data_IF_729413036309
#
_entry.id   IF_729413036309
#
_cell.length_a   1.000
_cell.length_b   1.000
_cell.length_c   1.000
_cell.angle_alpha   90.00
_cell.angle_beta   90.00
_cell.angle_gamma   90.00
#
_symmetry.space_group_name_H-M   'P 1'
#
loop_
_entity.id
_entity.type
_entity.pdbx_description
1 polymer ?
#
# COMPACT_ATOMS: atom_id res chain seq x y z
N UNK A 1 -8.32 15.48 -4.14
CA UNK A 1 -9.28 16.24 -4.74
C UNK A 1 -10.00 15.16 -5.00
N UNK A 2 -11.45 14.77 -5.14
CA UNK A 2 -12.79 13.89 -6.10
C UNK A 2 -12.70 14.69 -7.45
N UNK A 3 -11.96 14.37 -8.43
CA UNK A 3 -12.10 14.71 -9.78
C UNK A 3 -13.26 13.16 -9.86
N UNK A 4 -14.28 14.54 -10.60
CA UNK A 4 -15.92 13.55 -11.56
C UNK A 4 -15.86 12.59 -12.23
N UNK A 5 -16.19 11.71 -11.63
CA UNK A 5 -16.03 10.50 -12.92
C UNK A 5 -14.76 9.73 -12.95
N UNK A 6 -13.71 9.31 -12.23
CA UNK A 6 -12.41 8.74 -11.45
C UNK A 6 -12.75 7.95 -10.22
N UNK A 7 -11.98 7.29 -10.41
CA UNK A 7 -12.01 6.08 -8.66
C UNK A 7 -10.56 5.97 -8.60
N UNK A 8 -10.59 6.62 -7.29
CA UNK A 8 -9.16 6.40 -6.20
C UNK A 8 -8.67 4.47 -6.09
N UNK A 9 -7.55 4.12 -6.22
CA UNK A 9 -7.00 2.69 -5.50
C UNK A 9 -5.74 3.13 -5.12
N UNK A 10 -6.12 3.34 -3.51
CA UNK A 10 -5.14 2.99 -2.53
C UNK A 10 -4.42 2.07 -2.24
N UNK A 11 -3.13 1.67 -2.14
CA UNK A 11 -3.01 0.45 -1.73
C UNK A 11 -1.54 0.86 -0.43
N UNK A 12 -2.24 0.07 0.69
CA UNK A 12 -1.14 0.05 1.71
C UNK A 12 -0.44 -0.87 1.70
N UNK A 13 0.77 -0.59 2.83
CA UNK A 13 1.37 -2.17 3.68
C UNK A 13 0.38 -2.90 4.91
N UNK A 14 0.99 -3.59 5.48
CA UNK A 14 0.38 -4.35 6.18
C UNK A 14 0.47 -3.65 7.84
N UNK A 15 1.16 -2.64 7.79
CA UNK A 15 1.26 -1.87 8.69
C UNK A 15 0.12 0.07 8.75
N UNK A 16 -0.31 -0.28 7.37
CA UNK A 16 -1.19 1.01 7.13
C UNK A 16 -0.29 2.03 6.67
N UNK A 17 1.10 2.03 6.07
CA UNK A 17 2.42 2.92 5.40
C UNK A 17 1.54 3.10 4.05
N UNK A 18 1.85 4.30 3.29
CA UNK A 18 1.31 4.60 1.63
C UNK A 18 2.24 3.36 1.29
N UNK A 19 1.79 2.81 0.36
CA UNK A 19 2.70 1.85 -0.84
C UNK A 19 2.45 2.95 -2.16
N UNK A 20 1.41 2.76 -2.78
CA UNK A 20 1.28 3.77 -3.76
C UNK A 20 -0.29 4.00 -4.28
N UNK A 21 -0.51 4.78 -5.30
CA UNK A 21 -1.76 5.45 -5.45
C UNK A 21 -2.64 5.40 -7.21
N UNK A 22 -3.18 5.19 -7.31
CA UNK A 22 -3.59 5.78 -8.50
C UNK A 22 -4.88 6.41 -8.62
N UNK A 23 -5.37 7.31 -9.65
CA UNK A 23 -6.72 7.88 -10.16
C UNK A 23 -6.83 6.95 -11.49
N UNK A 24 -8.14 6.37 -11.69
CA UNK A 24 -8.40 5.67 -13.14
C UNK A 24 -9.90 5.81 -13.24
N UNK A 25 -10.43 5.50 -14.48
CA UNK A 25 -11.55 5.52 -15.03
C UNK A 25 -12.25 4.25 -15.22
N UNK A 26 -13.44 3.94 -14.75
CA UNK A 26 -14.32 3.36 -15.28
C UNK A 26 -14.34 3.41 -17.13
N UNK A 27 -14.62 2.26 -17.55
CA UNK A 27 -15.67 1.67 -18.63
C UNK A 27 -16.80 0.97 -18.10
N UNK A 28 -18.12 1.23 -18.85
CA UNK A 28 -18.94 0.54 -18.44
C UNK A 28 -19.29 0.16 -20.28
N UNK A 29 -19.47 -1.07 -20.27
CA UNK A 29 -20.80 -1.66 -21.66
C UNK A 29 -21.60 -2.38 -21.09
N UNK A 30 -22.70 -2.67 -22.46
CA UNK A 30 -23.90 -3.74 -21.81
C UNK A 30 -23.68 -4.18 -20.80
N UNK A 31 -22.27 -5.21 -20.95
CA UNK A 31 -22.03 -6.57 -19.93
C UNK A 31 -20.43 -6.55 -19.85
N UNK A 32 -20.01 -5.52 -19.37
CA UNK A 32 -18.83 -5.12 -19.73
C UNK A 32 -18.55 -4.17 -18.43
N UNK A 33 -17.37 -3.99 -17.39
CA UNK A 33 -16.89 -3.08 -16.50
C UNK A 33 -15.30 -3.60 -16.26
N UNK A 34 -14.73 -2.46 -16.50
CA UNK A 34 -13.83 -2.12 -16.11
C UNK A 34 -13.31 -1.05 -16.00
N UNK A 35 -12.20 -1.25 -14.98
CA UNK A 35 -11.52 0.06 -14.49
C UNK A 35 -9.97 0.28 -14.95
N UNK A 36 -9.31 1.33 -15.14
CA UNK A 36 -7.79 1.15 -15.39
C UNK A 36 -7.75 2.62 -14.62
N UNK A 37 -5.86 2.56 -14.17
CA UNK A 37 -5.71 3.22 -13.58
C UNK A 37 -4.75 3.80 -14.40
N UNK A 38 -4.51 5.17 -14.04
CA UNK A 38 -3.13 6.18 -14.81
C UNK A 38 -1.85 4.96 -14.17
N UNK A 39 -0.51 5.60 -15.06
CA UNK A 39 0.47 5.23 -14.65
C UNK A 39 0.77 5.36 -13.06
N UNK A 40 1.65 4.19 -12.49
CA UNK A 40 1.94 4.45 -11.38
C UNK A 40 3.50 4.30 -10.86
N UNK A 41 4.09 4.44 -10.42
CA UNK A 41 5.56 3.77 -9.61
C UNK A 41 5.29 3.54 -8.61
N UNK A 42 6.34 2.18 -8.39
CA UNK A 42 5.92 1.65 -6.98
C UNK A 42 7.22 1.42 -6.71
N UNK A 43 6.99 0.61 -5.12
CA UNK A 43 8.81 0.14 -4.41
C UNK A 43 8.69 -1.48 -5.13
N UNK A 44 9.48 -2.25 -5.42
CA UNK A 44 9.80 -3.72 -5.66
C UNK A 44 9.17 -4.60 -4.69
N UNK A 45 8.29 -5.13 -5.22
CA UNK A 45 7.89 -6.34 -4.71
C UNK A 45 8.52 -7.13 -3.48
N UNK A 46 8.04 -8.00 -2.36
CA UNK A 46 8.96 -8.49 -1.45
C UNK A 46 9.73 -9.25 -2.40
N UNK A 47 9.27 -10.46 -2.91
CA UNK A 47 9.96 -11.03 -3.95
C UNK A 47 10.86 -10.54 -4.90
N UNK A 48 11.51 -9.96 -4.90
CA UNK A 48 12.35 -9.04 -5.92
C UNK A 48 13.15 -8.29 -5.23
N UNK A 49 13.40 -8.05 -4.13
CA UNK A 49 14.34 -7.32 -3.68
C UNK A 49 14.86 -8.39 -3.03
N UNK A 50 14.90 -9.79 -2.48
CA UNK A 50 15.20 -10.51 -2.06
C UNK A 50 16.57 -11.15 -2.86
N UNK A 51 16.59 -10.63 -4.28
CA UNK A 51 16.88 -12.11 -4.75
C UNK A 51 17.39 -10.80 -6.38
N UNK A 52 17.11 -9.67 -6.48
CA UNK A 52 17.38 -8.98 -7.58
C UNK A 52 17.61 -7.26 -6.95
N UNK A 53 18.95 -7.17 -7.53
CA UNK A 53 19.25 -5.48 -7.39
C UNK A 53 19.41 -4.69 -8.73
N UNK A 54 18.95 -5.33 -9.70
CA UNK A 54 19.21 -4.68 -11.12
C UNK A 54 18.05 -3.65 -11.52
N UNK A 55 17.08 -3.52 -10.80
CA UNK A 55 16.78 -2.37 -11.18
C UNK A 55 16.27 -1.95 -9.91
N UNK A 56 15.46 -0.38 -10.06
CA UNK A 56 15.25 0.10 -9.03
C UNK A 56 13.26 0.31 -8.53
N UNK A 57 12.71 0.69 -9.85
CA UNK A 57 11.43 0.76 -9.50
C UNK A 57 10.45 0.05 -10.44
N UNK A 58 9.46 -0.27 -10.47
CA UNK A 58 7.79 -0.53 -11.11
C UNK A 58 7.14 0.28 -11.70
N UNK A 59 7.33 0.59 -12.94
CA UNK A 59 6.30 1.58 -13.82
C UNK A 59 5.14 0.75 -14.41
N UNK A 60 3.46 0.77 -13.84
CA UNK A 60 2.68 0.01 -14.41
C UNK A 60 1.21 0.63 -13.91
N UNK A 61 0.19 0.20 -14.81
CA UNK A 61 -0.98 0.32 -14.46
C UNK A 61 -1.39 -1.15 -14.00
N UNK A 62 -2.59 -0.51 -13.70
CA UNK A 62 -3.78 -1.82 -12.75
C UNK A 62 -5.28 -1.59 -13.60
N UNK A 63 -5.31 -3.00 -14.35
CA UNK A 63 -7.17 -2.67 -14.73
C UNK A 63 -7.80 -3.97 -13.85
N UNK A 64 -8.70 -2.95 -13.67
CA UNK A 64 -9.98 -4.23 -12.55
C UNK A 64 -11.17 -4.58 -13.82
N UNK A 65 -10.90 -5.46 -14.34
CA UNK A 65 -12.00 -6.06 -14.67
C UNK A 65 -13.14 -6.81 -14.26
N UNK A 66 -14.45 -6.48 -14.13
CA UNK A 66 -15.81 -7.29 -12.98
C UNK A 66 -15.88 -8.72 -14.16
N UNK A 67 -16.20 -9.42 -13.82
CA UNK A 67 -16.60 -11.05 -14.06
C UNK A 67 -18.05 -11.48 -13.35
N UNK A 68 -18.69 -12.09 -13.61
CA UNK A 68 -19.82 -12.94 -13.38
C UNK A 68 -19.51 -13.15 -11.74
N UNK A 69 -18.03 -14.02 -11.70
CA UNK A 69 -18.11 -14.84 -10.49
C UNK A 69 -16.87 -13.73 -9.79
N UNK A 70 -16.62 -12.95 -9.88
CA UNK A 70 -15.56 -11.88 -9.16
C UNK A 70 -14.96 -10.78 -9.76
N UNK A 71 -13.93 -10.80 -9.79
CA UNK A 71 -12.95 -9.71 -10.76
C UNK A 71 -11.58 -9.88 -11.27
N UNK A 72 -11.31 -9.54 -12.11
CA UNK A 72 -9.83 -9.75 -12.83
C UNK A 72 -8.84 -8.69 -12.64
N UNK A 73 -7.71 -8.50 -11.80
CA UNK A 73 -7.05 -7.67 -11.94
C UNK A 73 -5.30 -8.19 -13.00
N UNK A 74 -5.27 -7.18 -13.82
CA UNK A 74 -4.13 -7.27 -14.67
C UNK A 74 -3.50 -6.19 -14.38
N UNK A 75 -1.98 -6.24 -14.44
CA UNK A 75 -1.11 -5.94 -14.25
C UNK A 75 0.14 -5.82 -15.48
N UNK A 76 0.45 -4.29 -16.08
CA UNK A 76 1.48 -4.15 -16.89
C UNK A 76 2.44 -3.65 -16.06
N UNK A 77 3.27 -4.24 -15.88
CA UNK A 77 4.41 -3.79 -14.61
C UNK A 77 6.32 -3.05 -16.11
N UNK A 78 6.79 -2.57 -15.97
CA UNK A 78 7.86 -2.52 -16.60
C UNK A 78 9.04 -2.26 -15.51
N UNK A 79 9.89 -3.41 -15.25
CA UNK A 79 10.99 -3.43 -14.25
C UNK A 79 12.31 -2.05 -15.04
N UNK A 80 12.31 -0.68 -14.27
CA UNK A 80 12.66 0.31 -14.57
C UNK A 80 14.44 0.34 -13.70
N UNK A 81 15.70 0.61 -14.35
CA UNK A 81 16.71 1.02 -13.43
C UNK A 81 16.90 2.97 -13.73
N UNK A 82 17.18 2.81 -13.05
CA UNK A 82 17.48 4.93 -12.59
C UNK A 82 18.72 5.08 -12.88
N UNK A 83 18.78 6.20 -13.22
CA UNK A 83 19.76 6.90 -13.51
C UNK A 83 20.51 7.74 -12.22
N UNK A 84 21.87 7.50 -11.87
CA UNK A 84 22.63 7.51 -10.60
C UNK A 84 21.82 8.92 -9.74
N UNK A 85 21.05 9.18 -8.14
CA UNK A 85 20.74 9.69 -7.61
C UNK A 85 19.34 10.72 -8.48
N UNK A 86 18.32 9.95 -9.30
CA UNK A 86 17.63 10.79 -10.35
C UNK A 86 16.73 10.05 -10.17
N UNK A 87 14.98 10.86 -10.72
CA UNK A 87 13.98 10.17 -11.10
C UNK A 87 13.96 9.78 -12.28
N UNK A 88 15.22 10.26 -13.01
CA UNK A 88 15.11 9.84 -14.61
C UNK A 88 15.38 8.16 -15.12
N UNK A 89 14.48 7.29 -15.99
CA UNK A 89 14.56 6.21 -16.26
C UNK A 89 15.95 6.37 -17.21
N UNK A 90 17.52 5.41 -16.99
CA UNK A 90 17.84 4.93 -17.40
C UNK A 90 17.44 3.92 -18.56
N UNK A 91 17.29 2.67 -18.28
CA UNK A 91 17.10 1.23 -18.92
C UNK A 91 15.56 0.71 -18.55
N UNK A 92 14.92 0.07 -19.21
CA UNK A 92 13.88 -0.43 -18.99
C UNK A 92 14.18 -2.13 -19.09
N UNK A 93 14.41 -3.04 -18.24
CA UNK A 93 14.75 -4.57 -18.26
C UNK A 93 14.06 -5.64 -18.66
N UNK A 94 12.77 -5.27 -18.36
CA UNK A 94 11.60 -6.27 -18.59
C UNK A 94 10.56 -5.31 -18.25
N UNK A 95 9.33 -5.84 -19.06
CA UNK A 95 8.22 -6.21 -19.26
C UNK A 95 7.14 -7.29 -18.60
N UNK A 96 6.51 -7.02 -17.53
CA UNK A 96 5.85 -8.06 -16.37
C UNK A 96 4.48 -8.00 -16.85
N UNK A 97 3.43 -9.12 -17.20
CA UNK A 97 2.06 -8.70 -17.26
C UNK A 97 1.94 -9.99 -16.22
N UNK A 98 1.06 -9.09 -14.90
CA UNK A 98 0.24 -10.15 -14.12
C UNK A 98 -1.03 -10.29 -14.03
N UNK A 99 -1.55 -11.38 -13.60
CA UNK A 99 -2.74 -11.66 -13.86
C UNK A 99 -3.42 -12.39 -12.44
N UNK A 100 -4.44 -11.50 -11.63
CA UNK A 100 -5.16 -11.92 -10.78
C UNK A 100 -6.61 -12.42 -10.74
N UNK A 101 -6.82 -13.66 -10.47
CA UNK A 101 -8.42 -13.96 -10.43
C UNK A 101 -9.03 -13.78 -8.48
N UNK A 102 -9.68 -12.92 -8.37
CA UNK A 102 -10.89 -12.70 -7.27
C UNK A 102 -12.36 -13.91 -7.45
N UNK A 103 -12.35 -14.67 -6.59
CA UNK A 103 -13.48 -14.95 -6.76
C UNK A 103 -13.82 -15.42 -5.34
N UNK A 104 -15.58 -15.44 -5.20
CA UNK A 104 -15.94 -15.27 -3.78
C UNK A 104 -15.74 -16.90 -3.24
N UNK A 105 -14.95 -16.78 -1.96
CA UNK A 105 -14.71 -17.91 -1.44
C UNK A 105 -15.85 -18.50 -0.50
N UNK A 106 -16.47 -19.46 -0.91
CA UNK A 106 -17.30 -20.57 0.40
C UNK A 106 -16.57 -20.89 1.47
N UNK A 107 -17.09 -21.22 2.78
CA UNK A 107 -16.71 -22.31 3.46
C UNK A 107 -15.88 -21.72 4.38
N UNK A 108 -15.16 -21.06 3.96
CA UNK A 108 -13.84 -20.50 5.06
C UNK A 108 -13.98 -19.93 6.13
N UNK A 109 -13.61 -20.28 7.19
CA UNK A 109 -13.92 -19.61 9.01
C UNK A 109 -12.48 -18.64 9.31
N UNK A 110 -13.47 -17.65 9.29
CA UNK A 110 -12.96 -16.07 9.40
C UNK A 110 -12.66 -15.55 10.61
N UNK A 111 -12.67 -16.36 11.49
CA UNK A 111 -13.63 -16.38 12.93
C UNK A 111 -11.86 -15.75 13.86
N UNK A 112 -10.55 -16.79 13.07
CA UNK A 112 -9.23 -15.67 13.38
C UNK A 112 -9.48 -14.19 13.42
N UNK A 113 -9.16 -14.08 11.90
CA UNK A 113 -9.27 -12.62 11.70
C UNK A 113 -10.58 -11.63 12.13
N UNK A 114 -11.60 -11.76 12.78
CA UNK A 114 -12.66 -11.34 12.98
C UNK A 114 -11.89 -11.25 14.48
N UNK A 115 -11.38 -12.05 15.43
CA UNK A 115 -10.97 -11.90 16.80
C UNK A 115 -10.14 -10.97 16.99
N UNK A 116 -8.79 -11.20 15.79
CA UNK A 116 -8.13 -9.84 15.96
C UNK A 116 -8.44 -8.36 15.55
N UNK A 117 -9.27 -8.52 14.44
CA UNK A 117 -9.83 -7.35 13.95
C UNK A 117 -10.74 -6.32 15.06
N UNK A 118 -11.58 -7.32 15.98
CA UNK A 118 -12.34 -6.85 16.93
C UNK A 118 -11.48 -6.34 17.91
N UNK A 119 -10.73 -6.72 18.54
CA UNK A 119 -8.77 -6.62 19.54
C UNK A 119 -8.67 -5.34 18.96
N UNK A 120 -7.87 -5.36 17.52
CA UNK A 120 -7.09 -4.15 17.23
C UNK A 120 -7.87 -3.15 16.66
N UNK A 121 -8.76 -3.14 16.39
CA UNK A 121 -9.25 -2.18 15.25
C UNK A 121 -9.16 -0.60 15.84
N UNK A 122 -9.44 -0.57 17.31
CA UNK A 122 -9.33 1.34 18.19
C UNK A 122 -7.78 1.12 17.54
N UNK A 123 -6.66 0.60 17.68
CA UNK A 123 -5.25 0.92 17.19
C UNK A 123 -4.84 1.36 15.91
N UNK A 124 -5.62 0.55 15.26
CA UNK A 124 -5.22 0.72 13.19
C UNK A 124 -6.13 2.05 12.97
N UNK A 125 -7.03 2.16 13.74
CA UNK A 125 -7.80 3.54 13.45
C UNK A 125 -6.93 4.58 13.93
N UNK A 126 -6.00 4.58 15.33
CA UNK A 126 -5.11 5.88 15.27
C UNK A 126 -4.43 5.73 14.38
N UNK A 127 -3.47 4.42 14.40
CA UNK A 127 -2.65 4.83 13.15
C UNK A 127 -3.31 5.19 11.71
N UNK A 128 -3.97 5.04 11.01
CA UNK A 128 -5.04 5.38 9.92
C UNK A 128 -5.27 7.10 10.00
N UNK A 129 -5.88 7.95 11.24
CA UNK A 129 -5.94 9.04 12.00
C UNK A 129 -4.54 9.81 11.79
N UNK A 130 -2.83 9.10 12.20
CA UNK A 130 -1.78 9.60 12.03
C UNK A 130 -1.28 9.88 10.63
N UNK A 131 -1.32 8.93 9.70
CA UNK A 131 -0.85 8.72 8.77
C UNK A 131 -1.55 9.79 7.47
N UNK A 132 -3.00 9.53 8.02
CA UNK A 132 -3.84 10.89 7.31
C UNK A 132 -3.47 12.06 7.45
N UNK A 133 -3.05 12.54 8.93
CA UNK A 133 -2.89 14.00 9.34
C UNK A 133 -1.19 14.30 8.38
N UNK A 134 -0.39 13.41 8.51
CA UNK A 134 1.34 13.52 7.94
C UNK A 134 0.69 13.67 6.53
N UNK A 135 -0.37 12.97 5.84
CA UNK A 135 -0.01 12.54 4.13
C UNK A 135 -0.91 14.44 3.56
N UNK A 136 -2.19 14.97 4.57
CA UNK A 136 -2.24 15.79 4.74
C UNK A 136 -1.77 17.40 4.48
N UNK A 137 -0.49 17.40 5.64
CA UNK A 137 0.40 18.69 5.66
C UNK A 137 1.56 18.23 5.34
N UNK A 138 2.13 17.14 4.25
CA UNK A 138 3.50 16.56 3.61
C UNK A 138 3.35 16.39 2.46
N UNK A 139 4.01 17.14 1.57
CA UNK A 139 3.71 17.03 0.15
C UNK A 139 4.94 15.71 -0.58
N UNK A 140 5.58 15.74 0.17
CA UNK A 140 6.98 14.70 -0.11
C UNK A 140 7.53 14.38 1.06
N UNK A 141 7.21 12.48 1.56
CA UNK A 141 8.06 11.92 1.76
C UNK A 141 8.96 10.66 1.55
N UNK A 142 9.65 9.95 2.26
CA UNK A 142 10.17 9.15 2.20
C UNK A 142 9.95 8.12 3.71
N UNK A 143 9.50 7.20 3.11
CA UNK A 143 9.48 6.43 4.38
C UNK A 143 10.87 5.06 4.11
N UNK A 144 11.42 5.10 5.32
CA UNK A 144 12.75 4.24 5.62
C UNK A 144 12.01 3.05 5.33
N UNK A 145 12.78 1.74 4.71
CA UNK A 145 12.65 0.32 5.06
C UNK A 145 12.73 -0.05 6.42
N UNK A 146 13.77 -0.04 6.86
CA UNK A 146 14.41 -0.26 8.27
C UNK A 146 14.95 0.58 9.47
N UNK A 147 14.77 0.67 10.18
CA UNK A 147 15.41 1.22 11.46
C UNK A 147 16.42 0.15 12.54
N UNK A 148 17.43 0.12 12.63
CA UNK A 148 18.00 -1.01 13.79
C UNK A 148 17.46 -2.08 13.60
N UNK A 149 17.76 -2.26 12.44
CA UNK A 149 17.12 -4.20 11.78
C UNK A 149 15.73 -4.40 12.28
N UNK A 150 15.20 -2.99 12.65
CA UNK A 150 13.66 -3.42 12.86
C UNK A 150 12.98 -3.22 11.58
N UNK A 151 11.69 -3.26 11.19
CA UNK A 151 10.65 -2.66 10.14
C UNK A 151 9.68 -2.17 10.89
N UNK A 152 8.91 -0.97 10.18
CA UNK A 152 7.64 -0.29 10.66
C UNK A 152 6.85 -1.13 10.85
N UNK A 153 6.56 -2.29 10.55
CA UNK A 153 5.43 -3.90 10.64
C UNK A 153 5.68 -4.01 11.97
N UNK A 154 6.82 -5.02 12.15
CA UNK A 154 6.93 -5.74 13.22
C UNK A 154 6.89 -4.18 14.56
N UNK A 155 6.96 -3.50 14.73
CA UNK A 155 6.67 -2.35 15.53
C UNK A 155 5.36 -1.70 15.20
N UNK A 156 4.67 -1.73 14.58
CA UNK A 156 3.07 -1.60 14.86
C UNK A 156 2.18 -2.87 15.05
N UNK A 157 2.45 -3.98 14.83
CA UNK A 157 1.79 -5.12 15.07
C UNK A 157 2.57 -5.47 16.75
N UNK A 158 3.37 -5.50 17.05
CA UNK A 158 3.89 -5.32 18.70
C UNK A 158 2.95 -4.27 19.54
N UNK A 159 2.69 -3.21 18.93
CA UNK A 159 2.13 -2.26 19.53
C UNK A 159 0.12 -2.42 19.69
N UNK A 160 -0.01 -3.28 18.10
CA UNK A 160 -1.62 -3.24 18.22
C UNK A 160 -1.80 -4.82 18.93
N UNK A 161 -0.63 -5.84 18.94
CA UNK A 161 -1.00 -6.82 20.23
C UNK A 161 -1.27 -6.12 21.87
N UNK A 162 -0.23 -5.29 22.22
CA UNK A 162 -0.12 -4.41 23.36
C UNK A 162 -1.67 -3.91 23.66
N UNK A 163 -1.59 -2.94 22.52
CA UNK A 163 -3.12 -2.37 22.76
C UNK A 163 -4.30 -3.00 23.31
N UNK A 164 -4.42 -4.51 22.24
CA UNK A 164 -5.34 -5.35 22.19
C UNK A 164 -5.72 -5.96 23.73
N UNK A 165 -4.39 -6.43 24.44
CA UNK A 165 -3.79 -6.84 25.86
C UNK A 165 -4.85 -6.12 27.00
N UNK A 166 -4.26 -4.70 26.64
CA UNK A 166 -3.75 -3.97 27.77
C UNK A 166 -4.73 -2.39 27.65
N UNK A 167 -6.28 -2.58 28.11
CA UNK A 167 -7.56 -1.40 27.84
C UNK A 167 -6.62 -0.10 28.37
N UNK A 168 -6.17 0.04 29.23
CA UNK A 168 -5.72 1.39 30.62
C UNK A 168 -5.05 2.29 29.58
N UNK A 169 -4.83 2.19 28.23
CA UNK A 169 -3.57 3.57 28.09
C UNK A 169 -4.20 4.14 27.10
N UNK A 170 -4.54 5.77 27.66
CA UNK A 170 -4.32 6.67 26.79
C UNK A 170 -3.28 6.94 26.14
N UNK A 171 -1.90 6.35 26.12
CA UNK A 171 -0.89 6.27 25.54
C UNK A 171 -0.62 5.88 24.37
N UNK A 172 -1.60 5.36 23.51
CA UNK A 172 -0.87 4.58 22.48
C UNK A 172 -0.72 5.76 20.96
N UNK A 173 -1.63 6.83 20.68
CA UNK A 173 -1.24 7.79 19.77
C UNK A 173 0.06 8.57 19.78
N UNK A 174 0.63 9.10 20.61
CA UNK A 174 1.68 9.63 20.93
C UNK A 174 3.18 8.32 20.58
N UNK A 175 2.81 7.47 20.99
CA UNK A 175 3.89 5.80 20.99
C UNK A 175 3.67 5.64 19.63
N UNK A 176 2.73 5.86 18.96
CA UNK A 176 2.43 5.61 17.61
C UNK A 176 3.22 6.60 16.66
N UNK A 177 2.69 7.53 16.82
CA UNK A 177 3.36 8.91 16.58
C UNK A 177 5.13 8.87 16.62
N UNK A 178 5.50 8.91 17.61
CA UNK A 178 7.25 8.82 17.91
C UNK A 178 8.11 7.74 17.12
N UNK A 179 6.78 6.32 16.44
CA UNK A 179 7.45 5.62 16.46
C UNK A 179 7.74 5.70 14.47
N UNK A 180 6.58 6.49 13.95
CA UNK A 180 5.82 6.46 12.96
C UNK A 180 7.20 7.78 12.20
N UNK A 181 7.49 9.20 12.86
CA UNK A 181 8.28 9.84 12.82
C UNK A 181 9.92 9.48 12.55
N UNK A 182 10.13 8.78 13.25
CA UNK A 182 11.22 7.94 13.22
C UNK A 182 11.49 7.38 11.49
N UNK A 183 10.47 6.66 11.21
CA UNK A 183 10.57 6.34 10.04
C UNK A 183 10.21 6.92 8.69
N UNK A 184 10.23 8.03 8.87
CA UNK A 184 9.23 9.12 8.23
C UNK A 184 10.60 10.32 8.09
N UNK A 185 11.27 10.40 6.75
CA UNK A 185 11.98 11.87 6.57
C UNK A 185 10.77 12.38 5.29
N UNK A 186 10.90 14.16 6.03
CA UNK A 186 9.90 14.95 5.15
C UNK A 186 10.59 15.73 4.38
N UNK A 187 10.43 16.20 3.32
CA UNK A 187 11.36 16.73 2.32
C UNK A 187 10.38 18.02 2.12
N UNK A 188 11.29 19.16 2.44
CA UNK A 188 10.85 20.44 2.29
C UNK A 188 11.10 20.65 0.74
N UNK A 189 10.24 21.42 -0.09
CA UNK A 189 10.12 21.83 -1.25
C UNK A 189 10.51 23.26 -1.18
#
# INVERSE_FOLDING_TARGET
>A
EDIAGSWSQSVYQVDDSPRYQSIGYWQHKSNYSSWLSNETWRPLPRREFSVRDDYDVLIGTNRHTITPFGWVQEEENLKAKLANNSSNIDKILAKEIGLARYEHIINHNWKAGDEYWIKTTPFWREVRDIWSTILEENKVLIIKKTIENQSLFESMFRLADNSANNKSRSLERKEIQSILNRYIDIVDE
#
